data_IF_165664045279
#
_entry.id   IF_165664045279
#
_cell.length_a   1.000
_cell.length_b   1.000
_cell.length_c   1.000
_cell.angle_alpha   90.00
_cell.angle_beta   90.00
_cell.angle_gamma   90.00
#
_symmetry.space_group_name_H-M   'P 1'
#
loop_
_entity.id
_entity.type
_entity.pdbx_description
1 polymer ?
#
# COMPACT_ATOMS: atom_id res chain seq x y z
N UNK A 1 23.05 5.30 25.38
CA UNK A 1 21.96 6.09 25.00
C UNK A 1 21.18 5.01 23.70
N UNK A 2 20.22 4.11 23.92
CA UNK A 2 19.55 3.59 23.08
C UNK A 2 18.17 4.54 22.54
N UNK A 3 18.67 5.17 21.56
CA UNK A 3 17.32 5.96 21.04
C UNK A 3 16.21 4.85 20.69
N UNK A 4 15.22 5.32 20.47
CA UNK A 4 13.98 4.33 20.15
C UNK A 4 13.77 4.71 18.37
N UNK A 5 14.40 3.82 17.70
CA UNK A 5 14.31 3.50 16.22
C UNK A 5 12.89 3.80 16.27
N UNK A 6 12.15 5.00 16.34
CA UNK A 6 10.87 5.37 15.67
C UNK A 6 10.68 4.67 14.19
N UNK A 7 9.97 3.77 14.36
CA UNK A 7 9.76 2.45 13.34
C UNK A 7 8.68 3.24 12.15
N UNK A 8 9.22 3.99 10.96
CA UNK A 8 8.74 4.66 10.43
C UNK A 8 7.62 3.60 9.67
N UNK A 9 6.37 2.98 10.13
CA UNK A 9 6.10 2.23 9.04
C UNK A 9 5.45 3.25 7.75
N UNK A 10 6.25 2.44 6.88
CA UNK A 10 5.76 3.69 5.73
C UNK A 10 4.18 3.20 4.91
N UNK A 11 3.47 4.51 4.93
CA UNK A 11 2.26 4.67 4.21
C UNK A 11 2.60 4.67 2.75
N UNK A 12 1.55 3.57 2.08
CA UNK A 12 1.36 3.94 0.47
C UNK A 12 -0.27 3.75 0.24
N UNK A 13 -0.33 3.82 -0.62
CA UNK A 13 -1.92 4.06 -1.62
C UNK A 13 -2.06 2.72 -2.08
N UNK A 14 -3.33 2.39 -2.05
CA UNK A 14 -3.63 1.05 -2.06
C UNK A 14 -4.56 1.32 -3.06
N UNK A 15 -5.25 0.60 -4.18
CA UNK A 15 -6.66 -0.35 -4.42
C UNK A 15 -7.57 -1.21 -3.45
N UNK A 16 -8.67 -0.73 -2.53
CA UNK A 16 -8.82 -1.54 -1.69
C UNK A 16 -10.38 -2.17 -2.65
N UNK A 17 -9.97 -3.96 -3.04
CA UNK A 17 -10.99 -4.34 -4.01
C UNK A 17 -12.31 -4.72 -3.35
N UNK A 18 -12.94 -4.09 -1.62
CA UNK A 18 -13.73 -4.29 -1.42
C UNK A 18 -14.28 -2.74 -1.73
N UNK A 19 -13.65 -1.72 -1.84
CA UNK A 19 -14.11 -0.53 -1.24
C UNK A 19 -14.43 0.33 -3.07
N UNK A 20 -13.46 -0.13 -4.02
CA UNK A 20 -13.25 0.09 -5.23
C UNK A 20 -12.51 1.26 -5.19
N UNK A 21 -11.83 1.69 -4.79
CA UNK A 21 -11.08 2.74 -4.07
C UNK A 21 -10.05 3.23 -3.85
N UNK A 22 -9.18 3.98 -4.30
CA UNK A 22 -7.60 4.27 -3.26
C UNK A 22 -8.24 4.64 -1.92
N UNK A 23 -7.37 3.83 -1.06
CA UNK A 23 -6.95 3.66 0.19
C UNK A 23 -5.71 4.11 0.39
N UNK A 24 -5.38 4.40 2.40
CA UNK A 24 -4.30 4.47 2.87
C UNK A 24 -4.20 2.80 3.20
N UNK A 25 -3.15 2.99 3.49
CA UNK A 25 -2.68 1.43 3.83
C UNK A 25 -1.09 1.74 4.82
N UNK A 26 -0.54 0.61 5.52
CA UNK A 26 0.66 0.74 6.03
C UNK A 26 1.62 -0.16 5.76
N UNK A 27 2.46 -0.28 4.87
CA UNK A 27 3.24 -1.77 5.16
C UNK A 27 3.99 -1.96 6.21
N UNK A 28 3.15 -3.21 6.00
CA UNK A 28 3.60 -4.43 7.48
C UNK A 28 4.49 -5.63 6.82
N UNK A 29 5.40 -5.77 5.88
CA UNK A 29 6.10 -6.87 5.22
C UNK A 29 6.28 -5.90 4.20
N UNK A 30 7.45 -6.29 3.21
CA UNK A 30 7.97 -6.17 2.02
C UNK A 30 8.56 -7.86 1.69
N UNK A 31 8.13 -8.45 0.52
CA UNK A 31 8.44 -9.11 -0.28
C UNK A 31 9.49 -8.35 -0.94
N UNK A 32 10.28 -9.97 -1.89
CA UNK A 32 11.20 -9.52 -2.79
C UNK A 32 11.04 -8.77 -4.12
N UNK A 33 11.59 -8.23 -4.42
CA UNK A 33 11.39 -7.44 -5.87
C UNK A 33 11.50 -8.38 -7.16
N UNK A 34 10.22 -8.18 -7.76
CA UNK A 34 10.12 -8.82 -9.03
C UNK A 34 9.92 -8.57 -10.24
N UNK A 35 10.53 -8.47 -11.54
CA UNK A 35 10.66 -7.96 -12.44
C UNK A 35 9.23 -9.01 -13.29
N UNK A 36 8.21 -7.51 -14.05
CA UNK A 36 7.17 -7.36 -14.41
C UNK A 36 7.44 -7.57 -16.06
N UNK A 37 7.06 -8.23 -17.05
CA UNK A 37 7.29 -8.02 -18.06
C UNK A 37 6.20 -7.20 -18.86
N UNK A 38 5.03 -6.68 -18.13
CA UNK A 38 3.65 -6.13 -18.30
C UNK A 38 3.79 -4.60 -18.13
N UNK A 39 5.10 -4.23 -17.51
CA UNK A 39 5.01 -3.00 -16.89
C UNK A 39 6.41 -2.76 -17.69
N UNK A 40 7.12 -3.88 -18.32
CA UNK A 40 8.86 -3.88 -18.69
C UNK A 40 9.59 -3.37 -17.45
N UNK A 41 9.50 -3.21 -16.04
CA UNK A 41 9.58 -3.06 -15.28
C UNK A 41 9.87 -3.50 -13.51
N UNK A 42 10.27 -3.38 -13.06
CA UNK A 42 9.86 -4.02 -11.26
C UNK A 42 9.12 -3.48 -10.38
N UNK A 43 8.41 -4.67 -10.10
CA UNK A 43 7.36 -4.55 -8.69
C UNK A 43 7.86 -5.18 -7.44
N UNK A 44 7.26 -4.59 -6.78
CA UNK A 44 7.32 -5.54 -4.98
C UNK A 44 6.40 -5.35 -4.71
N UNK A 45 5.96 -6.59 -4.04
CA UNK A 45 4.59 -7.36 -3.56
C UNK A 45 4.84 -6.65 -1.97
N UNK A 46 4.08 -6.19 -1.02
CA UNK A 46 4.05 -6.48 0.51
C UNK A 46 2.61 -6.89 1.14
N UNK A 47 2.79 -7.28 2.24
CA UNK A 47 1.58 -7.28 3.18
C UNK A 47 1.21 -5.77 3.48
N UNK A 48 0.10 -5.54 3.56
CA UNK A 48 -0.22 -3.80 3.66
C UNK A 48 -1.19 -4.10 4.78
N UNK A 49 -1.68 -3.29 5.81
CA UNK A 49 -3.24 -2.84 6.58
C UNK A 49 -3.63 -1.81 6.12
N UNK A 50 -4.94 -1.88 5.41
CA UNK A 50 -5.31 -0.67 5.42
C UNK A 50 -5.72 0.11 6.74
N UNK A 51 -5.73 1.27 6.28
CA UNK A 51 -6.23 2.13 7.75
C UNK A 51 -7.16 2.92 7.12
N UNK A 52 -8.12 2.88 8.92
CA UNK A 52 -9.57 3.32 8.79
C UNK A 52 -9.03 4.76 8.51
N UNK A 53 -10.23 5.22 7.81
CA UNK A 53 -9.98 6.61 7.90
C UNK A 53 -10.89 7.62 9.06
N UNK A 54 -10.15 7.50 9.84
CA UNK A 54 -11.10 8.16 10.90
C UNK A 54 -11.03 9.84 10.78
N UNK A 55 -11.98 10.31 10.17
CA UNK A 55 -12.66 11.85 10.48
C UNK A 55 -12.18 12.25 8.90
N UNK A 56 -13.86 12.93 8.11
CA UNK A 56 -13.51 14.05 7.12
C UNK A 56 -13.62 13.43 5.54
N UNK A 57 -13.17 12.19 5.60
CA UNK A 57 -13.60 11.85 4.00
C UNK A 57 -14.71 11.16 3.95
N UNK A 58 -15.76 11.35 3.02
CA UNK A 58 -17.17 10.38 3.00
C UNK A 58 -16.97 9.30 2.84
N UNK A 59 -16.19 8.57 2.63
CA UNK A 59 -15.97 6.88 2.00
C UNK A 59 -14.87 5.85 3.21
N UNK A 60 -14.84 6.05 4.56
CA UNK A 60 -14.12 4.77 5.23
C UNK A 60 -14.31 4.08 4.81
N UNK A 61 -13.27 2.77 4.31
CA UNK A 61 -12.78 1.61 4.02
C UNK A 61 -13.31 1.16 5.38
N UNK A 62 -14.22 0.06 5.86
CA UNK A 62 -13.87 -0.55 7.14
C UNK A 62 -13.49 -1.96 7.02
N UNK A 63 -13.06 -1.71 5.49
CA UNK A 63 -12.24 -3.53 5.51
C UNK A 63 -10.31 -2.61 6.08
N UNK A 64 -10.33 -2.55 7.07
CA UNK A 64 -8.90 -3.19 7.75
C UNK A 64 -8.11 -4.50 7.66
N UNK A 65 -8.62 -5.27 7.07
CA UNK A 65 -7.86 -6.65 6.60
C UNK A 65 -6.12 -6.43 5.93
N UNK A 66 -5.98 -7.19 6.37
CA UNK A 66 -4.24 -7.24 5.62
C UNK A 66 -4.68 -7.90 4.35
N UNK A 67 -3.80 -6.72 3.27
CA UNK A 67 -3.75 -7.69 1.95
C UNK A 67 -2.43 -7.43 1.38
N UNK A 68 -2.21 -8.58 0.48
CA UNK A 68 -1.00 -8.58 -0.50
C UNK A 68 -1.21 -7.44 -1.78
N UNK A 69 -0.48 -6.23 -1.45
CA UNK A 69 -0.44 -4.87 -2.85
C UNK A 69 0.98 -4.80 -2.73
N UNK A 70 0.90 -4.32 -4.21
CA UNK A 70 2.13 -3.48 -4.50
C UNK A 70 2.33 -2.55 -3.68
N UNK A 71 3.97 -2.01 -3.32
CA UNK A 71 4.21 -1.65 -2.30
C UNK A 71 5.39 -0.54 -2.86
N UNK A 72 6.32 -0.92 -4.09
CA UNK A 72 7.23 -0.37 -4.82
C UNK A 72 6.71 -0.38 -5.82
N UNK A 73 6.67 0.27 -7.32
CA UNK A 73 6.79 -0.27 -8.50
C UNK A 73 7.21 1.09 -9.29
N UNK A 74 8.10 0.66 -10.17
CA UNK A 74 8.65 1.63 -11.38
C UNK A 74 7.49 2.06 -12.17
N UNK A 75 5.96 1.95 -11.91
CA UNK A 75 5.22 2.23 -12.78
C UNK A 75 3.42 2.63 -11.81
N UNK A 76 2.77 3.58 -11.99
CA UNK A 76 2.01 4.31 -11.44
C UNK A 76 0.59 3.97 -12.79
N UNK A 77 -0.55 4.17 -12.26
CA UNK A 77 -1.87 4.47 -12.54
C UNK A 77 -2.02 5.97 -12.62
N UNK A 78 -3.24 5.99 -13.31
CA UNK A 78 -3.50 7.59 -13.76
C UNK A 78 -4.17 8.32 -12.14
N UNK A 79 -4.59 7.61 -11.30
CA UNK A 79 -4.58 7.85 -10.19
C UNK A 79 -3.39 7.67 -8.92
N UNK A 80 -2.30 7.87 -9.67
CA UNK A 80 -1.09 7.57 -8.99
C UNK A 80 -1.00 6.12 -7.73
N UNK A 81 -1.84 5.02 -8.04
CA UNK A 81 -1.42 3.82 -7.20
C UNK A 81 -0.60 2.64 -8.47
N UNK A 82 0.36 2.61 -7.48
CA UNK A 82 1.37 2.16 -8.06
C UNK A 82 0.50 0.50 -8.66
N UNK A 83 0.94 0.22 -10.00
CA UNK A 83 0.76 -0.71 -10.79
C UNK A 83 1.65 -1.97 -11.00
#
# INVERSE_FOLDING_TARGET
MLYPLKTIMPEVFVYCKTCAKKVKAVILTKHEKEYDDSISGYRRYGMVKILEHNVGFRKNCSDTSQIKAIVESDSKDDNGVMN
#
